data_IF_163958361355
#
_entry.id   IF_163958361355
#
_cell.length_a   1.000
_cell.length_b   1.000
_cell.length_c   1.000
_cell.angle_alpha   90.00
_cell.angle_beta   90.00
_cell.angle_gamma   90.00
#
_symmetry.space_group_name_H-M   'P 1'
#
loop_
_entity.id
_entity.type
_entity.pdbx_description
1 polymer ?
#
# COMPACT_ATOMS: atom_id res chain seq x y z
N UNK A 1 -20.35 2.96 9.78
CA UNK A 1 -19.60 4.00 9.16
C UNK A 1 -20.01 4.95 9.42
N UNK A 2 -21.13 5.64 7.99
CA UNK A 2 -21.14 6.72 8.11
C UNK A 2 -21.88 7.61 8.49
N UNK A 3 -22.66 7.33 9.73
CA UNK A 3 -22.94 7.77 11.16
C UNK A 3 -22.22 8.27 12.16
N UNK A 4 -21.10 7.37 12.58
CA UNK A 4 -19.54 7.97 13.15
C UNK A 4 -19.15 9.35 12.35
N UNK A 5 -18.78 9.09 11.64
CA UNK A 5 -18.05 10.14 10.57
C UNK A 5 -18.87 12.12 10.66
N UNK A 6 -20.07 11.15 10.21
CA UNK A 6 -21.47 12.73 10.79
C UNK A 6 -21.71 12.90 12.20
N UNK A 7 -21.22 11.73 13.35
CA UNK A 7 -21.16 12.50 14.64
C UNK A 7 -19.50 12.89 14.61
N UNK A 8 -18.89 12.48 14.36
CA UNK A 8 -17.07 13.53 14.52
C UNK A 8 -17.35 14.93 13.95
N UNK A 9 -18.06 14.80 12.92
CA UNK A 9 -18.09 16.23 12.14
C UNK A 9 -18.72 17.24 12.70
N UNK A 10 -19.98 17.07 13.79
CA UNK A 10 -21.58 17.50 13.83
C UNK A 10 -20.49 18.13 15.42
N UNK A 11 -19.70 17.86 15.46
CA UNK A 11 -18.75 18.42 16.75
C UNK A 11 -17.80 19.43 16.45
N UNK A 12 -18.09 20.73 16.94
CA UNK A 12 -17.73 21.79 16.60
C UNK A 12 -16.05 21.98 17.12
N UNK A 13 -15.72 21.50 17.90
CA UNK A 13 -14.20 20.96 18.61
C UNK A 13 -13.38 20.16 17.64
N UNK A 14 -13.99 19.25 17.41
CA UNK A 14 -13.73 18.29 16.59
C UNK A 14 -12.94 19.11 14.95
N UNK A 15 -14.28 20.29 14.37
CA UNK A 15 -13.75 20.42 13.79
C UNK A 15 -13.23 21.47 12.97
N UNK A 16 -13.10 22.20 14.71
CA UNK A 16 -12.01 23.21 14.56
C UNK A 16 -10.59 22.70 14.78
N UNK A 17 -10.16 21.70 14.94
CA UNK A 17 -9.03 20.46 15.24
C UNK A 17 -8.70 20.34 14.25
N UNK A 18 -9.67 19.38 12.84
CA UNK A 18 -9.12 19.56 11.51
C UNK A 18 -8.94 20.77 10.76
N UNK A 19 -9.27 21.82 10.86
CA UNK A 19 -9.53 22.90 10.09
C UNK A 19 -7.76 23.49 10.32
N UNK A 20 -7.39 23.75 12.14
CA UNK A 20 -6.34 23.84 12.28
C UNK A 20 -4.81 23.14 12.16
N UNK A 21 -5.62 21.96 11.98
CA UNK A 21 -4.53 20.47 11.27
C UNK A 21 -4.08 20.71 9.91
N UNK A 22 -5.49 21.35 9.01
CA UNK A 22 -5.38 21.67 7.93
C UNK A 22 -4.69 22.94 7.43
N UNK A 23 -4.29 23.83 7.91
CA UNK A 23 -3.55 24.93 7.89
C UNK A 23 -2.18 24.68 8.11
N UNK A 24 -2.16 23.42 8.75
CA UNK A 24 -0.44 23.44 9.19
C UNK A 24 0.19 22.11 7.95
N UNK A 25 -0.85 21.59 7.63
CA UNK A 25 -0.57 20.37 6.52
C UNK A 25 -0.53 20.93 5.49
N UNK A 26 0.23 20.66 4.40
CA UNK A 26 0.13 20.62 3.03
C UNK A 26 0.36 19.56 2.29
N UNK A 27 -0.94 19.28 1.86
CA UNK A 27 -1.43 18.13 1.22
C UNK A 27 -1.11 18.37 0.22
N UNK A 28 -0.32 17.61 -0.59
CA UNK A 28 -0.02 17.25 -2.42
C UNK A 28 -1.22 15.94 -2.77
N UNK A 29 -1.38 16.94 -3.79
CA UNK A 29 -2.09 15.60 -4.36
C UNK A 29 -1.09 14.47 -5.49
N UNK A 30 -0.80 13.29 -4.84
CA UNK A 30 -0.73 12.74 -5.35
C UNK A 30 -0.89 12.23 -6.81
N UNK A 31 -0.77 13.68 -8.14
CA UNK A 31 -0.65 13.12 -9.39
C UNK A 31 0.09 11.78 -9.72
N UNK A 32 -0.94 10.35 -9.92
CA UNK A 32 -0.08 9.41 -10.36
C UNK A 32 -0.09 9.33 -12.16
N UNK A 33 1.20 9.69 -12.51
CA UNK A 33 1.96 10.28 -13.69
C UNK A 33 1.71 8.37 -14.27
N UNK A 34 0.67 8.04 -15.05
CA UNK A 34 0.40 6.79 -15.97
C UNK A 34 1.51 5.79 -16.57
N UNK A 35 2.46 6.66 -16.22
CA UNK A 35 3.63 5.76 -16.95
C UNK A 35 4.78 5.57 -16.22
N UNK A 36 4.96 4.94 -14.90
CA UNK A 36 5.43 4.06 -14.04
C UNK A 36 5.76 2.67 -14.37
N UNK A 37 6.79 2.27 -13.85
CA UNK A 37 7.84 1.14 -14.56
C UNK A 37 6.65 -0.13 -13.88
N UNK A 38 5.82 0.29 -12.80
CA UNK A 38 5.01 -1.02 -12.33
C UNK A 38 3.51 -0.90 -12.62
N UNK A 39 3.05 -0.32 -13.90
CA UNK A 39 1.68 0.09 -15.02
C UNK A 39 0.90 -1.51 -14.61
N UNK A 40 -0.17 -1.68 -14.54
CA UNK A 40 -0.86 -2.76 -14.18
C UNK A 40 -0.59 -3.90 -13.57
N UNK A 41 0.45 -3.80 -13.12
CA UNK A 41 1.10 -4.89 -12.00
C UNK A 41 0.60 -4.37 -10.79
N UNK A 42 0.36 -5.39 -9.71
CA UNK A 42 -0.04 -5.70 -8.77
C UNK A 42 0.63 -6.14 -7.33
N UNK A 43 0.62 -5.67 -6.30
CA UNK A 43 1.93 -5.94 -5.20
C UNK A 43 0.74 -6.45 -3.78
N UNK A 44 1.58 -7.35 -3.05
CA UNK A 44 1.37 -7.58 -1.89
C UNK A 44 2.09 -7.83 -0.82
N UNK A 45 2.14 -7.33 0.13
CA UNK A 45 3.07 -7.44 1.11
C UNK A 45 3.34 -8.53 2.27
N UNK A 46 3.96 -9.38 2.56
CA UNK A 46 3.57 -9.87 3.92
C UNK A 46 4.70 -10.05 4.80
N UNK A 47 4.68 -10.20 6.11
CA UNK A 47 5.91 -10.63 6.73
C UNK A 47 7.00 -8.80 7.12
N UNK A 48 7.53 -8.45 7.91
CA UNK A 48 8.79 -7.51 8.25
C UNK A 48 9.37 -6.83 7.42
N UNK A 49 8.71 -5.62 6.57
CA UNK A 49 10.55 -5.25 5.52
C UNK A 49 11.26 -4.43 6.42
N UNK A 50 11.97 -5.00 6.00
CA UNK A 50 13.97 -4.48 6.13
C UNK A 50 13.80 -2.82 6.07
N UNK A 51 14.54 -1.85 6.84
CA UNK A 51 14.51 -0.74 6.75
C UNK A 51 13.02 0.46 6.24
N UNK A 52 11.81 -0.16 6.16
CA UNK A 52 11.25 0.39 5.30
C UNK A 52 9.69 -0.11 5.87
N UNK A 53 8.93 1.05 5.95
CA UNK A 53 7.69 0.80 6.65
C UNK A 53 6.45 0.12 5.95
N UNK A 54 5.44 -0.58 5.91
CA UNK A 54 4.27 -1.13 4.56
C UNK A 54 4.02 0.17 4.10
N UNK A 55 3.43 1.32 4.63
CA UNK A 55 2.88 1.73 4.18
C UNK A 55 3.85 3.15 3.36
N UNK A 56 5.05 3.17 3.55
CA UNK A 56 6.33 3.44 2.26
C UNK A 56 6.36 2.85 1.11
N UNK A 57 6.13 1.36 1.60
CA UNK A 57 6.59 0.10 0.41
C UNK A 57 5.79 0.49 -0.53
N UNK A 58 3.96 0.51 0.35
CA UNK A 58 2.96 0.80 -0.68
C UNK A 58 2.93 1.88 -1.50
N UNK A 59 3.33 3.15 -1.07
CA UNK A 59 3.74 4.51 -1.26
C UNK A 59 4.45 4.57 -2.57
N UNK A 60 5.70 3.63 -2.61
CA UNK A 60 6.63 3.25 -3.28
C UNK A 60 5.96 2.80 -4.79
N UNK A 61 5.37 1.47 -4.85
CA UNK A 61 4.27 1.02 -5.76
C UNK A 61 3.44 1.75 -6.25
N UNK A 62 3.06 2.72 -5.94
CA UNK A 62 1.58 3.66 -5.96
C UNK A 62 2.41 4.59 -6.92
N UNK A 63 3.80 5.26 -6.70
CA UNK A 63 4.50 6.40 -6.80
C UNK A 63 4.57 5.72 -8.47
N UNK A 64 4.73 4.60 -8.97
CA UNK A 64 5.39 3.71 -10.03
C UNK A 64 4.22 3.07 -11.02
N UNK A 65 2.55 3.62 -10.79
CA UNK A 65 1.50 3.22 -11.20
C UNK A 65 1.33 1.65 -10.88
N UNK A 66 1.86 0.91 -9.91
CA UNK A 66 1.52 -0.20 -9.56
C UNK A 66 0.40 -0.08 -8.59
N UNK A 67 -0.41 -1.07 -8.23
CA UNK A 67 -1.30 -1.39 -7.02
C UNK A 67 -1.14 -2.24 -6.09
N UNK A 68 -1.90 -2.12 -4.47
CA UNK A 68 -1.31 -2.72 -3.61
C UNK A 68 -2.99 -3.13 -3.06
N UNK A 69 -2.69 -4.73 -3.13
CA UNK A 69 -3.71 -5.84 -2.81
C UNK A 69 -3.09 -5.92 -1.04
N UNK A 70 -4.45 -6.65 -0.44
CA UNK A 70 -4.43 -6.71 0.98
C UNK A 70 -4.92 -8.52 0.95
N UNK A 71 -5.33 -9.40 0.05
CA UNK A 71 -5.25 -10.07 -0.27
C UNK A 71 -4.45 -10.90 -1.14
N UNK A 72 -4.38 -12.04 -1.16
CA UNK A 72 -3.53 -12.98 -1.50
C UNK A 72 -5.13 -13.15 -2.91
N UNK A 73 -4.96 -13.13 -4.44
CA UNK A 73 -6.01 -13.48 -4.59
C UNK A 73 -5.81 -14.07 -6.30
N UNK A 74 -6.49 -14.36 -7.10
CA UNK A 74 -5.91 -14.38 -8.65
C UNK A 74 -5.75 -13.19 -9.81
N UNK A 75 -5.50 -11.58 -9.25
CA UNK A 75 -5.40 -10.83 -9.61
C UNK A 75 -4.04 -10.16 -8.93
N UNK A 76 -3.49 -10.85 -8.15
CA UNK A 76 -2.36 -10.64 -7.72
C UNK A 76 -0.93 -11.05 -8.23
N UNK A 77 -0.18 -9.95 -8.57
CA UNK A 77 0.89 -10.34 -9.93
C UNK A 77 2.33 -10.70 -8.81
N UNK A 78 2.30 -10.09 -7.57
CA UNK A 78 3.51 -10.38 -7.07
C UNK A 78 3.53 -10.33 -5.36
N UNK A 79 3.61 -11.56 -4.53
CA UNK A 79 4.18 -11.41 -3.10
C UNK A 79 5.39 -10.62 -2.85
N UNK A 80 5.25 -10.03 -2.43
CA UNK A 80 6.51 -9.23 -1.98
C UNK A 80 6.80 -10.11 -0.23
N UNK A 81 7.50 -11.01 -0.21
CA UNK A 81 8.31 -11.59 1.52
C UNK A 81 9.50 -10.72 1.96
N UNK A 82 8.77 -10.54 2.99
CA UNK A 82 9.66 -9.72 4.34
C UNK A 82 10.11 -10.92 5.63
N UNK A 83 10.64 -10.36 6.54
CA UNK A 83 10.86 -11.19 7.69
C UNK A 83 9.31 -12.07 8.27
N UNK A 84 9.39 -13.04 8.72
CA UNK A 84 8.75 -13.48 9.08
C UNK A 84 7.38 -13.59 8.65
N UNK A 85 7.28 -13.56 7.50
CA UNK A 85 6.56 -13.96 6.19
C UNK A 85 5.26 -15.18 7.03
N UNK A 86 3.80 -15.26 7.02
CA UNK A 86 3.07 -16.11 7.30
C UNK A 86 2.87 -17.30 5.65
N UNK A 87 3.71 -18.74 6.48
CA UNK A 87 3.77 -19.53 5.60
C UNK A 87 2.24 -19.55 3.95
N UNK A 88 0.97 -19.32 5.50
CA UNK A 88 -0.12 -19.49 4.72
C UNK A 88 -0.52 -19.01 3.51
N UNK A 89 -0.27 -17.40 3.14
CA UNK A 89 0.09 -16.61 2.35
C UNK A 89 0.89 -16.99 1.08
N UNK A 90 2.06 -17.78 1.58
CA UNK A 90 2.90 -18.05 0.34
C UNK A 90 2.34 -19.11 -0.10
N UNK A 91 2.10 -20.09 0.89
CA UNK A 91 1.72 -21.15 -0.14
C UNK A 91 0.15 -20.72 -0.73
N UNK A 92 -0.25 -20.16 -0.45
CA UNK A 92 -1.65 -19.02 -1.18
C UNK A 92 -0.93 -19.09 -2.60
N UNK A 93 -0.13 -18.17 -2.52
CA UNK A 93 0.54 -17.16 -3.35
C UNK A 93 0.85 -18.94 -4.34
N UNK A 94 1.98 -19.56 -4.07
CA UNK A 94 2.06 -20.87 -5.13
C UNK A 94 1.00 -21.39 -5.24
N UNK A 95 -0.05 -21.88 -5.10
CA UNK A 95 -1.40 -22.86 -5.86
C UNK A 95 -1.76 -21.78 -6.74
N UNK A 96 -1.70 -20.34 -6.50
CA UNK A 96 -2.28 -19.76 -7.34
C UNK A 96 -1.70 -19.46 -8.69
N UNK A 97 -0.04 -20.12 -8.68
CA UNK A 97 1.04 -19.56 -9.70
C UNK A 97 1.06 -18.06 -9.62
N UNK A 98 1.19 -17.02 -8.43
CA UNK A 98 1.59 -16.15 -8.14
C UNK A 98 3.24 -16.24 -8.02
N UNK A 99 3.57 -14.77 -8.61
CA UNK A 99 5.26 -14.94 -8.51
C UNK A 99 5.94 -14.46 -6.98
N UNK A 100 6.52 -14.86 -5.94
CA UNK A 100 7.24 -14.58 -4.60
C UNK A 100 8.10 -13.90 -5.12
N UNK A 101 8.35 -12.58 -4.41
CA UNK A 101 9.80 -12.15 -4.95
C UNK A 101 9.80 -11.48 -3.65
N UNK A 102 11.49 -10.70 -3.33
CA UNK A 102 11.85 -10.67 -1.96
C UNK A 102 11.80 -8.79 -1.94
N UNK A 103 12.15 -8.51 -0.79
CA UNK A 103 12.35 -6.58 -0.97
C UNK A 103 13.62 -6.51 -2.04
N UNK A 104 14.36 -6.37 -2.50
CA UNK A 104 15.56 -6.47 -2.77
C UNK A 104 15.25 -6.38 -4.58
N UNK A 105 14.63 -7.65 -4.98
CA UNK A 105 13.71 -8.13 -6.17
C UNK A 105 13.08 -6.75 -6.43
N UNK A 106 12.03 -6.89 -5.81
CA UNK A 106 11.03 -5.22 -5.82
C UNK A 106 12.26 -4.32 -5.99
N UNK A 107 12.78 -3.78 -5.55
CA UNK A 107 13.89 -2.74 -5.86
C UNK A 107 14.39 -2.59 -7.29
N UNK A 108 14.98 -4.29 -7.56
CA UNK A 108 15.44 -4.12 -8.94
C UNK A 108 14.51 -4.17 -10.11
N UNK A 109 13.20 -4.42 -10.09
CA UNK A 109 11.74 -4.00 -10.84
C UNK A 109 11.53 -2.50 -10.84
N UNK A 110 12.16 -1.25 -9.80
CA UNK A 110 11.87 -0.11 -9.73
C UNK A 110 13.68 0.73 -10.40
N UNK A 111 15.05 0.00 -10.73
CA UNK A 111 15.58 0.86 -11.26
C UNK A 111 15.76 0.68 -12.74
#
# INVERSE_FOLDING_TARGET
QIKSLKNFFSNKSNTNIVIELSSLLKIESQILNGNGILKGKSFMFTGKLNGISRAEAKSLVEKNSGSTLSNVSKNLDYLVVGEKATNKKVEQAKSLGIDIISQEELKKLLN
#
